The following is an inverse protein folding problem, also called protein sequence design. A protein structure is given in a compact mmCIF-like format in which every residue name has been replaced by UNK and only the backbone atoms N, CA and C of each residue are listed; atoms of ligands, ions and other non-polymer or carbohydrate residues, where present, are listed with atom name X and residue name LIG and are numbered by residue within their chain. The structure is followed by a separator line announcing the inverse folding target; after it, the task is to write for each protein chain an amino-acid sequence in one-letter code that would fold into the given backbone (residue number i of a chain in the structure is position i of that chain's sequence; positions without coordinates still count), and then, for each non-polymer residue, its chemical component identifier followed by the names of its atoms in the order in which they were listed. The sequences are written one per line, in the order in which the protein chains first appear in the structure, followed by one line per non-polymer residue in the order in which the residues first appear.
data_IF_654179391993
#
_entry.id   IF_654179391993
#
_cell.length_a   1.000
_cell.length_b   1.000
_cell.length_c   1.000
_cell.angle_alpha   90.00
_cell.angle_beta   90.00
_cell.angle_gamma   90.00
#
_symmetry.space_group_name_H-M   'P 1'
#
loop_
_entity.id
_entity.type
_entity.pdbx_description
1 polymer ?
#
# COMPACT_ATOMS: atom_id res chain seq x y z
N UNK A 1 21.21 3.01 17.56
CA UNK A 1 19.65 3.98 16.89
C UNK A 1 19.40 4.72 18.34
N UNK A 2 19.56 6.01 18.23
CA UNK A 2 18.97 7.22 19.09
C UNK A 2 17.87 7.84 18.74
N UNK A 3 16.58 7.22 19.33
CA UNK A 3 15.13 8.17 19.00
C UNK A 3 15.11 9.57 19.61
N UNK A 4 15.13 10.78 19.38
CA UNK A 4 14.71 11.61 19.65
C UNK A 4 12.99 12.78 18.98
N UNK A 5 12.15 12.55 20.08
CA UNK A 5 10.62 12.65 19.38
C UNK A 5 10.73 11.48 18.06
N UNK A 6 9.90 11.89 17.46
CA UNK A 6 9.65 10.61 15.97
C UNK A 6 10.71 10.90 15.28
N UNK A 7 12.04 11.14 15.66
CA UNK A 7 12.95 11.24 14.42
C UNK A 7 14.64 10.29 14.91
N UNK A 8 14.82 9.68 14.43
CA UNK A 8 16.07 9.16 14.32
C UNK A 8 17.20 10.63 14.46
N UNK A 9 17.89 10.60 15.62
CA UNK A 9 18.66 11.33 15.82
C UNK A 9 20.23 11.03 15.32
N UNK A 10 20.44 10.18 15.67
CA UNK A 10 21.94 9.20 14.99
C UNK A 10 21.80 7.88 15.17
N UNK A 11 23.06 7.64 14.73
CA UNK A 11 23.18 5.78 14.66
C UNK A 11 24.75 5.55 14.62
N UNK A 12 25.47 4.22 15.29
CA UNK A 12 26.39 4.84 15.68
C UNK A 12 27.02 3.08 15.20
N UNK A 13 28.14 2.39 15.03
CA UNK A 13 28.58 1.23 14.84
C UNK A 13 28.73 0.49 16.70
N UNK A 14 28.39 -0.41 16.59
CA UNK A 14 28.04 -1.36 17.55
C UNK A 14 29.21 -1.09 18.63
N UNK A 15 29.19 -1.39 19.99
CA UNK A 15 30.14 -0.81 21.09
C UNK A 15 30.06 0.54 21.25
N UNK A 16 29.33 1.07 20.64
CA UNK A 16 29.89 3.14 20.91
C UNK A 16 28.78 3.55 21.67
N UNK A 17 28.83 4.40 22.94
CA UNK A 17 27.76 4.77 23.78
C UNK A 17 28.40 6.16 24.25
N UNK A 18 27.76 6.73 23.36
CA UNK A 18 27.54 8.36 23.13
C UNK A 18 26.52 9.10 22.80
N UNK A 19 25.09 8.30 23.44
CA UNK A 19 23.87 8.90 24.22
C UNK A 19 23.60 9.42 25.33
N UNK A 20 22.51 10.55 25.67
CA UNK A 20 22.62 11.20 26.79
C UNK A 20 22.35 10.01 27.64
N UNK A 21 23.06 10.53 29.15
CA UNK A 21 22.66 10.13 30.17
C UNK A 21 21.53 9.62 30.84
N UNK A 22 20.48 10.12 30.05
CA UNK A 22 18.87 9.89 30.76
C UNK A 22 17.90 9.32 29.47
N UNK A 23 19.31 8.21 28.65
CA UNK A 23 18.09 7.78 27.62
C UNK A 23 17.66 6.69 27.93
N UNK A 24 16.63 6.12 27.73
CA UNK A 24 16.16 4.79 27.68
C UNK A 24 16.50 4.13 26.94
N UNK A 25 17.62 2.99 27.35
CA UNK A 25 18.41 2.21 26.88
C UNK A 25 17.44 0.69 26.39
N UNK A 26 17.35 0.12 25.25
CA UNK A 26 16.34 -0.94 24.41
C UNK A 26 17.51 -1.96 24.28
N UNK A 27 17.80 -2.97 24.61
CA UNK A 27 18.70 -4.08 24.35
C UNK A 27 17.77 -4.89 23.87
N UNK A 28 18.06 -5.30 22.38
CA UNK A 28 17.76 -6.06 21.35
C UNK A 28 18.07 -7.43 21.27
N UNK A 29 19.06 -7.69 21.68
CA UNK A 29 20.16 -8.95 22.37
C UNK A 29 20.73 -9.71 21.04
N UNK A 30 21.20 -8.77 19.74
CA UNK A 30 21.42 -9.09 18.88
C UNK A 30 20.33 -9.55 17.70
N UNK A 31 19.51 -9.05 17.35
CA UNK A 31 18.29 -9.19 16.85
C UNK A 31 18.20 -7.82 15.20
N UNK A 32 17.75 -8.18 14.33
CA UNK A 32 18.42 -7.71 13.26
C UNK A 32 17.32 -6.50 13.65
N UNK A 33 17.68 -4.90 13.14
CA UNK A 33 17.29 -3.60 13.23
C UNK A 33 16.93 -2.91 11.99
N UNK A 34 15.88 -3.15 11.20
CA UNK A 34 15.04 -2.86 10.24
C UNK A 34 14.44 -1.58 9.99
N UNK A 35 14.25 -0.80 9.23
CA UNK A 35 13.38 0.39 8.86
C UNK A 35 11.57 -0.34 8.94
N UNK A 36 10.52 0.29 9.45
CA UNK A 36 9.47 -0.41 9.17
C UNK A 36 8.69 -1.05 7.59
N UNK A 37 8.38 -1.75 7.44
CA UNK A 37 7.94 -2.20 6.53
C UNK A 37 6.84 -1.41 6.26
N UNK A 38 6.54 -1.19 4.85
CA UNK A 38 5.31 -0.45 3.97
C UNK A 38 4.63 -1.85 2.83
N UNK A 39 3.57 -1.71 2.85
CA UNK A 39 2.60 -2.25 2.00
C UNK A 39 1.82 -1.23 0.87
N UNK A 40 2.14 -1.04 -0.59
CA UNK A 40 1.85 -0.37 -1.20
C UNK A 40 0.28 -0.75 -1.80
N UNK A 41 -0.49 -1.93 -1.46
CA UNK A 41 -1.79 -2.35 -1.53
C UNK A 41 -2.28 -2.77 -0.88
N UNK A 42 -3.22 -2.16 0.01
CA UNK A 42 -4.40 -2.86 0.80
C UNK A 42 -5.90 -2.37 0.60
N UNK A 43 -6.83 -3.14 1.13
CA UNK A 43 -8.36 -2.78 0.74
C UNK A 43 -8.66 -3.22 2.57
N UNK A 44 -8.31 -2.16 3.61
CA UNK A 44 -8.56 -1.99 4.84
C UNK A 44 -10.04 -2.50 5.60
N UNK A 45 -10.80 -2.09 4.73
CA UNK A 45 -12.56 -1.95 4.56
C UNK A 45 -13.43 -2.78 4.08
N UNK A 46 -11.98 -3.93 3.33
CA UNK A 46 -13.36 -4.81 2.53
C UNK A 46 -13.79 -6.33 3.50
N UNK A 47 -14.82 -6.67 3.24
CA UNK A 47 -15.15 -7.89 4.02
C UNK A 47 -14.19 -8.84 4.07
N UNK A 48 -14.48 -9.45 5.55
CA UNK A 48 -13.64 -11.07 5.67
C UNK A 48 -14.03 -12.05 5.52
N UNK A 49 -15.60 -12.20 4.64
CA UNK A 49 -15.85 -13.51 4.32
C UNK A 49 -17.08 -12.88 3.47
N UNK A 50 -17.62 -14.05 3.17
CA UNK A 50 -19.14 -14.43 2.28
C UNK A 50 -20.42 -14.31 3.18
N UNK A 51 -20.19 -14.05 4.44
CA UNK A 51 -21.13 -14.27 5.92
C UNK A 51 -21.98 -13.35 5.46
N UNK A 52 -23.27 -13.29 6.07
CA UNK A 52 -24.51 -12.07 5.58
C UNK A 52 -23.61 -11.03 6.67
N UNK A 53 -23.00 -11.13 7.72
CA UNK A 53 -22.55 -9.96 8.74
C UNK A 53 -21.70 -9.41 7.85
N UNK A 54 -20.63 -10.10 7.53
CA UNK A 54 -19.23 -9.82 6.41
C UNK A 54 -19.62 -8.61 5.49
N UNK A 55 -20.78 -9.06 4.69
CA UNK A 55 -21.65 -8.49 3.72
C UNK A 55 -21.76 -7.21 3.63
N UNK A 56 -22.00 -6.93 5.10
CA UNK A 56 -22.48 -5.61 5.41
C UNK A 56 -22.02 -4.53 4.98
N UNK A 57 -21.80 -3.61 3.88
CA UNK A 57 -20.95 -2.45 3.39
C UNK A 57 -21.23 -1.30 4.47
N UNK A 58 -21.78 -1.32 5.58
CA UNK A 58 -21.69 0.25 6.36
C UNK A 58 -20.91 0.93 6.73
N UNK A 59 -20.30 1.93 6.74
CA UNK A 59 -18.75 3.04 7.07
C UNK A 59 -18.88 2.55 8.78
N UNK A 60 -19.83 1.99 9.69
CA UNK A 60 -18.81 1.65 10.44
C UNK A 60 -18.62 0.32 10.90
N UNK A 61 -18.98 -0.79 10.34
CA UNK A 61 -18.23 -2.37 10.13
C UNK A 61 -16.84 -1.78 9.64
N UNK A 62 -16.86 -1.14 8.36
CA UNK A 62 -15.86 -0.84 7.33
C UNK A 62 -14.80 0.02 8.53
N UNK A 63 -14.94 1.13 9.48
CA UNK A 63 -13.99 1.71 10.12
C UNK A 63 -13.49 0.18 11.52
N UNK A 64 -14.69 -0.17 12.11
CA UNK A 64 -14.33 -1.12 12.95
C UNK A 64 -13.51 -2.64 12.14
N UNK A 65 -13.60 -2.80 11.21
CA UNK A 65 -12.89 -3.88 10.29
C UNK A 65 -11.31 -3.33 10.14
N UNK A 66 -11.50 -2.24 9.18
CA UNK A 66 -9.97 -1.84 9.08
C UNK A 66 -9.26 -1.47 10.42
N UNK A 67 -9.81 -0.92 11.56
CA UNK A 67 -8.89 -0.71 13.07
C UNK A 67 -8.07 -1.59 13.46
N UNK A 68 -9.20 -3.32 12.68
CA UNK A 68 -8.63 -4.22 13.39
C UNK A 68 -7.37 -5.08 12.32
N UNK A 69 -7.37 -4.43 11.18
CA UNK A 69 -6.58 -5.01 10.16
C UNK A 69 -5.43 -4.19 10.42
N UNK A 70 -5.33 -2.90 10.46
CA UNK A 70 -4.24 -2.06 10.95
C UNK A 70 -3.60 -2.47 12.53
N UNK A 71 -3.94 -3.07 12.95
CA UNK A 71 -3.96 -3.39 14.04
C UNK A 71 -2.72 -4.80 13.61
N UNK A 72 -3.15 -5.54 13.03
CA UNK A 72 -2.65 -6.78 12.54
C UNK A 72 -1.20 -6.53 11.47
N UNK A 73 -1.26 -4.89 10.84
CA UNK A 73 -0.23 -5.08 9.93
C UNK A 73 0.46 -4.64 10.81
N UNK A 74 0.45 -3.64 12.14
CA UNK A 74 1.59 -3.48 13.05
C UNK A 74 2.50 -4.39 13.52
N UNK A 75 1.89 -5.87 14.40
CA UNK A 75 2.00 -6.66 14.50
C UNK A 75 2.98 -7.31 13.85
N UNK A 76 2.66 -7.81 12.15
CA UNK A 76 3.63 -7.77 11.28
C UNK A 76 4.92 -6.90 10.68
N UNK A 77 4.87 -5.76 11.55
CA UNK A 77 5.76 -5.06 11.10
C UNK A 77 5.94 -3.89 10.25
N UNK A 78 4.57 -3.97 9.73
CA UNK A 78 4.04 -2.97 8.63
C UNK A 78 4.28 -1.41 9.53
N UNK A 79 4.34 -0.48 8.97
CA UNK A 79 4.33 0.54 9.87
C UNK A 79 4.08 1.80 8.67
N UNK A 80 4.01 1.81 7.74
CA UNK A 80 3.07 2.48 6.40
C UNK A 80 2.56 1.64 5.60
N UNK A 81 0.90 1.57 5.12
CA UNK A 81 -0.15 1.54 4.20
C UNK A 81 -0.41 1.89 2.85
N UNK A 82 -0.50 1.80 1.97
CA UNK A 82 -1.41 2.66 1.15
C UNK A 82 -2.53 1.47 0.48
N UNK A 83 -3.77 1.89 1.20
CA UNK A 83 -5.20 1.84 0.79
C UNK A 83 -5.99 2.23 -0.06
N UNK A 84 -6.17 1.71 -1.22
CA UNK A 84 -6.33 1.77 -2.51
C UNK A 84 -7.86 1.62 -3.12
N UNK A 85 -8.92 1.15 -2.04
CA UNK A 85 -10.11 1.61 -2.23
C UNK A 85 -10.96 1.02 -0.43
N UNK A 86 -12.15 1.19 -0.09
CA UNK A 86 -12.73 1.42 0.78
C UNK A 86 -14.16 1.70 1.11
N UNK A 87 -14.61 1.08 1.85
CA UNK A 87 -16.08 1.62 1.76
C UNK A 87 -16.92 2.93 2.25
N UNK A 88 -17.43 3.78 1.45
CA UNK A 88 -17.85 5.24 2.37
C UNK A 88 -16.47 6.21 2.59
N UNK A 89 -16.89 6.92 3.66
CA UNK A 89 -15.64 8.02 4.31
C UNK A 89 -14.52 6.80 4.89
N UNK A 90 -14.98 5.85 5.20
CA UNK A 90 -13.73 4.50 6.32
C UNK A 90 -12.56 4.90 6.04
N UNK A 91 -12.45 4.85 4.61
CA UNK A 91 -10.37 5.03 4.63
C UNK A 91 -9.53 6.27 4.86
N UNK A 92 -10.95 7.43 4.84
CA UNK A 92 -10.26 8.91 5.49
C UNK A 92 -10.55 8.88 6.98
N UNK A 93 -11.38 8.00 7.60
CA UNK A 93 -11.32 8.37 8.83
C UNK A 93 -10.33 7.49 9.67
N UNK A 94 -9.97 6.16 9.03
CA UNK A 94 -8.67 5.41 9.57
C UNK A 94 -7.47 5.92 9.55
N UNK A 95 -7.45 7.13 8.33
CA UNK A 95 -6.24 7.79 7.89
C UNK A 95 -6.40 9.13 8.72
N UNK A 96 -7.18 9.87 8.98
CA UNK A 96 -7.47 10.61 10.50
C UNK A 96 -6.60 10.13 11.39
N UNK A 97 -7.15 8.82 11.77
CA UNK A 97 -7.00 8.32 13.28
C UNK A 97 -6.01 7.86 13.36
N UNK A 98 -5.08 7.56 12.27
CA UNK A 98 -3.47 7.11 12.54
C UNK A 98 -3.19 8.14 12.57
N UNK A 99 -3.28 8.65 11.52
CA UNK A 99 -2.16 10.12 12.04
C UNK A 99 -2.26 11.49 13.49
N UNK A 100 -3.89 10.97 13.98
CA UNK A 100 -3.95 11.53 15.17
C UNK A 100 -3.39 10.88 16.20
N UNK A 101 -3.03 9.50 15.68
CA UNK A 101 -2.51 8.47 16.98
C UNK A 101 -3.50 8.32 18.18
N UNK A 102 -4.82 7.93 17.38
CA UNK A 102 -6.07 7.77 18.64
C UNK A 102 -6.09 6.27 18.33
N UNK A 103 -5.74 5.72 17.32
CA UNK A 103 -5.74 4.00 17.30
C UNK A 103 -4.07 3.62 17.05
N UNK A 104 -3.53 2.55 17.69
CA UNK A 104 -2.20 2.03 16.87
C UNK A 104 -2.76 1.29 15.97
N UNK A 105 -1.99 1.60 14.82
CA UNK A 105 -1.92 1.77 13.63
C UNK A 105 -0.58 2.26 12.21
N UNK A 106 -0.11 1.75 11.55
CA UNK A 106 0.90 2.36 10.35
C UNK A 106 0.05 3.55 10.18
N UNK A 107 0.88 4.21 9.75
CA UNK A 107 0.71 5.26 8.70
C UNK A 107 -0.34 5.20 7.30
N UNK A 108 -1.51 5.77 7.67
CA UNK A 108 -2.35 5.34 6.15
C UNK A 108 -2.02 6.62 5.29
N UNK A 109 -1.78 6.24 4.25
CA UNK A 109 -2.23 6.99 2.35
C UNK A 109 -3.21 6.12 2.26
N UNK A 110 -4.28 7.10 1.39
CA UNK A 110 -5.46 6.34 0.56
C UNK A 110 -5.78 7.08 -0.16
N UNK A 111 -6.60 6.48 -1.26
CA UNK A 111 -6.93 6.76 -2.60
C UNK A 111 -9.02 7.28 -2.17
N UNK A 112 -9.39 6.39 -0.60
CA UNK A 112 -10.55 6.29 -0.78
C UNK A 112 -11.74 5.75 -2.14
N UNK A 113 -12.16 6.36 -2.98
CA UNK A 113 -12.55 5.71 -3.83
C UNK A 113 -12.29 5.02 -5.16
N UNK A 114 -12.23 4.55 -5.77
CA UNK A 114 -11.70 3.94 -7.54
C UNK A 114 -13.09 5.34 -7.94
N UNK A 115 -12.14 5.77 -8.95
CA UNK A 115 -12.69 6.80 -10.07
C UNK A 115 -12.16 5.43 -11.56
N UNK A 116 -13.75 5.33 -12.03
CA UNK A 116 -14.12 4.39 -13.14
C UNK A 116 -15.30 5.14 -14.08
N UNK A 117 -15.15 4.42 -15.43
CA UNK A 117 -16.12 4.22 -15.93
C UNK A 117 -17.53 4.02 -15.80
N UNK A 118 -18.49 4.16 -16.37
CA UNK A 118 -20.06 2.98 -15.98
C UNK A 118 -19.59 1.46 -16.22
N UNK A 119 -19.79 1.03 -15.60
CA UNK A 119 -19.74 -0.67 -15.83
C UNK A 119 -18.21 -0.99 -15.78
N UNK A 120 -16.78 -0.33 -15.20
CA UNK A 120 -16.13 -0.40 -15.26
C UNK A 120 -15.07 -1.64 -13.82
N UNK A 121 -14.05 -1.25 -13.58
CA UNK A 121 -13.65 -2.66 -12.42
C UNK A 121 -14.18 -1.73 -11.18
N UNK A 122 -14.65 -2.78 -10.11
CA UNK A 122 -15.11 -2.22 -8.67
C UNK A 122 -16.71 -1.82 -9.03
N UNK A 123 -17.01 -1.45 -10.43
CA UNK A 123 -19.35 -1.60 -10.73
C UNK A 123 -19.44 -2.61 -11.60
N UNK A 124 -18.71 -3.70 -11.98
CA UNK A 124 -18.83 -4.55 -13.07
C UNK A 124 -19.58 -5.68 -12.23
N UNK A 125 -20.68 -6.65 -13.13
CA UNK A 125 -21.37 -7.63 -12.84
C UNK A 125 -20.52 -9.25 -13.06
N UNK A 126 -20.82 -9.96 -12.41
CA UNK A 126 -21.89 -9.75 -10.87
C UNK A 126 -20.95 -9.11 -10.06
N UNK A 127 -21.78 -8.46 -9.09
CA UNK A 127 -21.79 -7.22 -8.11
C UNK A 127 -20.80 -8.71 -7.06
N UNK A 128 -19.73 -7.61 -6.52
CA UNK A 128 -18.83 -8.21 -5.39
C UNK A 128 -19.45 -7.54 -4.07
N UNK A 129 -19.08 -7.76 -3.19
CA UNK A 129 -19.42 -7.35 -1.98
C UNK A 129 -18.95 -5.85 -1.38
N UNK A 130 -17.61 -5.97 -2.49
CA UNK A 130 -16.64 -5.21 -1.73
C UNK A 130 -16.94 -4.15 -3.58
N UNK A 131 -17.66 -4.13 -4.63
CA UNK A 131 -18.06 -2.92 -4.95
C UNK A 131 -19.51 -2.41 -5.11
N UNK A 132 -19.45 -1.62 -5.97
CA UNK A 132 -20.26 -0.83 -6.22
C UNK A 132 -20.20 0.87 -5.59
N UNK A 133 -21.41 1.89 -5.84
CA UNK A 133 -21.53 3.26 -5.32
C UNK A 133 -20.62 3.57 -3.76
N UNK A 134 -20.96 2.90 -3.15
CA UNK A 134 -20.21 3.05 -1.76
C UNK A 134 -18.32 2.90 -1.89
N UNK A 135 -18.13 1.93 -2.84
CA UNK A 135 -16.32 1.79 -3.14
C UNK A 135 -16.01 2.54 -3.82
N UNK A 136 -16.97 2.69 -5.03
CA UNK A 136 -15.96 3.17 -6.55
C UNK A 136 -17.29 4.08 -7.20
N UNK A 137 -16.56 5.28 -7.85
CA UNK A 137 -17.30 6.54 -8.71
C UNK A 137 -17.56 6.27 -10.17
N UNK A 138 -18.54 6.03 -10.99
CA UNK A 138 -18.89 5.96 -12.13
C UNK A 138 -18.78 6.97 -12.76
N UNK A 139 -18.01 7.41 -13.66
CA UNK A 139 -18.06 9.23 -14.06
C UNK A 139 -18.01 8.99 -15.68
N UNK A 140 -18.29 9.60 -16.19
CA UNK A 140 -18.04 9.59 -17.77
C UNK A 140 -18.46 10.90 -17.57
N UNK A 141 -17.18 11.20 -18.76
CA UNK A 141 -16.44 12.53 -19.48
C UNK A 141 -15.63 13.50 -18.51
N UNK A 142 -14.76 13.83 -19.66
CA UNK A 142 -13.04 14.76 -18.79
C UNK A 142 -13.46 15.12 -17.41
N UNK A 143 -14.83 16.02 -17.66
CA UNK A 143 -15.04 17.07 -16.54
C UNK A 143 -15.78 16.43 -15.47
N UNK A 144 -16.37 15.50 -15.47
CA UNK A 144 -17.34 14.62 -14.46
C UNK A 144 -15.76 13.79 -13.45
N UNK A 145 -14.76 13.39 -14.50
CA UNK A 145 -13.18 12.61 -14.02
C UNK A 145 -12.47 13.69 -12.99
N UNK A 146 -12.38 14.96 -13.68
CA UNK A 146 -11.75 16.39 -12.68
C UNK A 146 -12.36 16.36 -11.56
N UNK A 147 -13.92 16.27 -11.65
CA UNK A 147 -14.45 16.69 -10.53
C UNK A 147 -14.78 15.56 -9.16
N UNK A 148 -14.66 14.37 -9.56
CA UNK A 148 -13.96 13.21 -8.83
C UNK A 148 -12.86 13.30 -8.20
N UNK A 149 -11.90 13.97 -8.69
CA UNK A 149 -10.42 13.87 -8.45
C UNK A 149 -10.53 15.05 -7.33
N UNK A 150 -10.79 16.21 -7.15
CA UNK A 150 -11.05 17.74 -6.67
C UNK A 150 -11.81 16.65 -5.34
N UNK A 151 -13.49 16.28 -5.47
CA UNK A 151 -14.02 15.42 -4.42
C UNK A 151 -13.20 14.50 -3.70
N UNK A 152 -12.36 13.62 -4.44
CA UNK A 152 -11.88 12.55 -3.54
C UNK A 152 -10.22 13.42 -2.26
N UNK A 153 -9.94 14.24 -3.31
CA UNK A 153 -9.23 15.16 -2.47
C UNK A 153 -9.90 15.72 -1.02
N UNK A 154 -10.63 16.97 -1.71
CA UNK A 154 -11.30 17.46 -0.89
C UNK A 154 -11.56 16.58 0.60
N UNK A 155 -12.02 14.91 0.83
CA UNK A 155 -11.88 14.55 1.90
C UNK A 155 -10.63 13.82 2.63
N UNK A 156 -9.58 14.15 1.38
CA UNK A 156 -8.19 13.58 2.74
C UNK A 156 -7.15 12.43 1.41
N UNK A 157 -8.01 12.23 0.41
CA UNK A 157 -7.20 11.60 -0.95
C UNK A 157 -5.76 11.83 -0.50
N UNK A 158 -4.54 10.75 -0.21
CA UNK A 158 -3.15 11.34 -0.74
C UNK A 158 -2.92 10.79 -2.10
N UNK A 159 -3.57 10.31 -2.45
CA UNK A 159 -3.17 9.46 -3.76
C UNK A 159 -4.47 9.48 -4.72
N UNK A 160 -4.73 9.03 -6.30
CA UNK A 160 -5.54 9.06 -6.55
C UNK A 160 -5.85 7.68 -7.45
N UNK A 161 -6.84 7.02 -7.08
CA UNK A 161 -6.80 5.42 -7.96
C UNK A 161 -8.07 5.52 -8.91
N UNK A 162 -7.64 5.09 -10.25
CA UNK A 162 -8.75 5.08 -11.01
C UNK A 162 -8.98 3.77 -11.93
N UNK A 163 -10.03 3.39 -12.24
CA UNK A 163 -9.98 1.95 -12.73
C UNK A 163 -10.18 2.12 -14.10
N UNK A 164 -10.27 1.03 -15.17
CA UNK A 164 -11.11 0.70 -16.29
C UNK A 164 -12.38 0.63 -15.96
N UNK A 165 -13.14 1.19 -17.00
CA UNK A 165 -13.04 1.41 -18.13
C UNK A 165 -12.95 3.25 -18.49
N UNK A 166 -12.25 3.64 -19.10
CA UNK A 166 -11.80 5.30 -19.37
C UNK A 166 -11.92 5.46 -20.67
N UNK A 167 -11.88 6.81 -21.43
CA UNK A 167 -11.67 7.10 -22.71
C UNK A 167 -10.14 7.84 -22.31
N UNK A 168 -9.72 8.21 -23.35
CA UNK A 168 -8.25 8.83 -23.52
C UNK A 168 -8.01 10.11 -22.45
N UNK A 169 -9.31 10.98 -23.20
CA UNK A 169 -9.62 12.39 -22.35
C UNK A 169 -10.13 12.15 -21.00
N UNK A 170 -10.77 11.24 -20.61
CA UNK A 170 -10.81 11.15 -18.95
C UNK A 170 -9.90 10.46 -17.97
N UNK A 171 -9.21 9.90 -18.64
CA UNK A 171 -7.96 9.62 -17.47
C UNK A 171 -6.67 10.20 -17.66
N UNK A 172 -6.62 10.96 -18.91
CA UNK A 172 -5.58 12.49 -19.19
C UNK A 172 -6.44 13.49 -18.15
N UNK A 173 -7.50 13.72 -18.21
CA UNK A 173 -8.53 14.85 -17.29
C UNK A 173 -7.81 14.04 -15.40
N UNK A 174 -8.29 13.03 -15.29
CA UNK A 174 -8.04 12.99 -13.99
C UNK A 174 -6.58 12.82 -13.49
N UNK A 175 -4.96 12.63 -14.41
CA UNK A 175 -4.19 12.45 -14.04
C UNK A 175 -3.56 14.48 -13.93
N UNK A 176 -3.81 15.32 -15.23
CA UNK A 176 -3.98 16.49 -15.35
C UNK A 176 -4.49 16.74 -13.68
N UNK A 177 -5.17 17.10 -13.64
CA UNK A 177 -5.88 17.40 -12.32
C UNK A 177 -5.22 16.88 -10.55
N UNK A 178 -4.96 15.99 -10.77
CA UNK A 178 -4.45 15.00 -9.80
C UNK A 178 -3.10 15.87 -9.52
N UNK A 179 -2.38 16.03 -10.47
CA UNK A 179 -0.71 16.16 -10.53
C UNK A 179 -0.77 17.77 -10.11
N UNK A 180 -1.81 18.52 -10.65
CA UNK A 180 -2.02 19.90 -10.04
C UNK A 180 -2.24 19.89 -8.35
N UNK A 181 -3.03 19.65 -8.15
CA UNK A 181 -3.13 19.09 -6.49
C UNK A 181 -2.00 18.45 -5.96
N UNK A 182 -1.12 18.03 -6.36
CA UNK A 182 0.44 17.32 -5.96
C UNK A 182 0.18 16.36 -5.33
N UNK A 183 -0.93 15.10 -5.99
CA UNK A 183 -1.35 13.82 -5.95
C UNK A 183 -0.61 12.73 -7.43
N UNK A 184 -0.30 12.19 -6.82
CA UNK A 184 -0.32 10.62 -7.54
C UNK A 184 -1.17 10.41 -8.21
N UNK A 185 -1.64 9.45 -9.03
CA UNK A 185 -2.34 8.34 -9.51
C UNK A 185 -1.75 7.02 -10.00
N UNK A 186 -3.17 6.19 -9.38
CA UNK A 186 -2.54 4.89 -9.73
C UNK A 186 -3.48 4.08 -10.40
N UNK A 187 -3.38 3.12 -11.64
CA UNK A 187 -4.08 3.00 -12.45
C UNK A 187 -4.58 1.36 -11.83
N UNK A 188 -5.92 0.55 -11.99
CA UNK A 188 -5.84 -0.65 -11.68
C UNK A 188 -6.45 -0.82 -13.29
N UNK A 189 -5.55 -1.34 -14.03
CA UNK A 189 -5.85 -1.41 -15.79
C UNK A 189 -5.34 -2.36 -15.80
N UNK A 190 -5.99 -3.38 -17.15
CA UNK A 190 -5.47 -4.25 -18.06
C UNK A 190 -6.00 -3.84 -19.51
N UNK A 191 -4.80 -4.63 -20.11
CA UNK A 191 -4.91 -4.31 -21.44
C UNK A 191 -4.78 -3.07 -22.26
N UNK A 192 -5.61 -2.99 -23.14
CA UNK A 192 -5.67 -1.23 -23.61
C UNK A 192 -5.68 -0.69 -22.72
N UNK A 193 -6.21 -0.67 -21.74
CA UNK A 193 -6.55 0.64 -20.27
C UNK A 193 -5.15 0.94 -19.77
N UNK A 194 -3.94 -0.01 -19.43
CA UNK A 194 -2.52 0.41 -19.38
C UNK A 194 -2.17 1.24 -20.01
N UNK A 195 -2.05 0.75 -21.30
CA UNK A 195 -1.25 1.43 -22.52
C UNK A 195 -2.03 3.07 -22.39
N UNK A 196 -3.53 3.31 -22.64
CA UNK A 196 -4.35 4.29 -22.22
C UNK A 196 -3.33 5.40 -21.04
N UNK A 197 -3.35 4.53 -19.98
CA UNK A 197 -3.07 5.21 -18.52
C UNK A 197 -1.52 6.04 -18.45
N UNK A 198 -0.64 4.71 -19.21
CA UNK A 198 0.70 5.01 -19.08
C UNK A 198 1.02 6.43 -19.91
N UNK A 199 0.27 6.09 -21.17
CA UNK A 199 0.52 7.55 -22.56
C UNK A 199 0.04 8.72 -21.83
N UNK A 200 -1.47 9.14 -20.87
CA UNK A 200 -1.57 10.03 -20.39
C UNK A 200 -0.75 10.25 -18.91
N UNK A 201 0.02 9.56 -18.63
CA UNK A 201 1.15 9.54 -17.31
C UNK A 201 0.82 9.33 -16.08
N UNK A 202 0.12 8.43 -16.12
CA UNK A 202 -0.36 7.49 -14.84
C UNK A 202 1.06 7.05 -13.72
N UNK A 203 1.34 7.28 -12.98
CA UNK A 203 2.72 7.21 -11.88
C UNK A 203 2.59 5.67 -11.47
N UNK A 204 1.68 5.03 -11.46
CA UNK A 204 1.99 3.55 -11.05
C UNK A 204 0.66 2.89 -11.43
N UNK A 205 1.07 1.81 -12.13
CA UNK A 205 0.02 0.90 -12.51
C UNK A 205 0.19 -0.63 -11.64
N UNK A 206 -0.70 -0.75 -10.93
CA UNK A 206 -1.37 -2.09 -10.12
C UNK A 206 -1.70 -3.55 -11.41
N UNK A 207 -1.08 -4.24 -10.07
CA UNK A 207 -1.02 -5.82 -10.51
C UNK A 207 -0.76 -6.25 -11.96
N UNK A 208 -0.35 -7.53 -11.76
CA UNK A 208 0.38 -8.30 -13.24
C UNK A 208 -0.52 -8.55 -14.70
N UNK A 209 -1.48 -7.70 -14.44
CA UNK A 209 -2.29 -7.70 -15.40
C UNK A 209 -1.99 -8.18 -17.18
N UNK A 210 -2.81 -8.77 -18.23
CA UNK A 210 -2.35 -8.52 -19.28
C UNK A 210 -2.22 -7.36 -20.11
N UNK A 211 -0.74 -7.35 -20.31
CA UNK A 211 -0.01 -5.63 -21.10
C UNK A 211 1.01 -6.36 -21.96
N UNK A 212 0.54 -5.71 -23.22
CA UNK A 212 2.15 -5.80 -24.43
C UNK A 212 3.38 -5.44 -24.22
N UNK A 213 4.43 -5.94 -24.75
CA UNK A 213 6.22 -5.58 -24.21
C UNK A 213 5.81 -4.25 -24.83
N UNK A 214 4.91 -3.72 -25.97
CA UNK A 214 5.35 -1.76 -26.28
C UNK A 214 5.00 -0.82 -24.92
N UNK A 215 3.41 -1.64 -24.24
CA UNK A 215 3.02 -0.82 -22.85
C UNK A 215 4.12 -0.90 -22.57
N UNK A 216 4.75 -2.13 -21.71
CA UNK A 216 6.31 -2.22 -20.63
C UNK A 216 7.03 -1.24 -20.95
N UNK A 217 7.23 -1.25 -22.25
CA UNK A 217 8.48 -0.37 -22.68
C UNK A 217 8.31 0.99 -22.72
N UNK A 218 6.79 1.39 -22.86
CA UNK A 218 6.04 2.85 -22.52
C UNK A 218 6.11 2.76 -20.99
N UNK A 219 6.15 2.24 -20.30
CA UNK A 219 5.68 2.50 -18.32
C UNK A 219 7.53 2.54 -18.76
N UNK A 220 8.51 1.50 -18.94
CA UNK A 220 10.40 1.51 -18.89
C UNK A 220 10.06 3.72 -18.90
N UNK A 221 10.14 4.00 -20.08
CA UNK A 221 10.21 5.33 -20.85
C UNK A 221 9.52 6.51 -19.94
N UNK A 222 8.33 5.98 -19.60
CA UNK A 222 7.81 7.29 -18.59
C UNK A 222 8.05 6.99 -17.41
N UNK A 223 8.95 6.34 -17.01
CA UNK A 223 9.18 5.39 -15.26
C UNK A 223 8.15 5.39 -14.43
N UNK A 224 7.04 5.02 -15.11
CA UNK A 224 5.43 4.33 -14.47
C UNK A 224 6.01 3.47 -13.43
N UNK A 225 5.71 3.37 -12.00
CA UNK A 225 6.07 2.59 -11.43
C UNK A 225 5.18 1.05 -11.31
N UNK A 226 5.75 -0.26 -11.18
CA UNK A 226 4.09 -1.18 -10.71
C UNK A 226 4.68 -2.07 -9.25
N UNK A 227 3.33 -2.29 -8.75
CA UNK A 227 3.06 -2.57 -7.90
C UNK A 227 2.34 -4.16 -8.16
N UNK A 228 2.66 -5.37 -8.54
CA UNK A 228 2.25 -6.35 -9.12
C UNK A 228 1.06 -6.97 -7.96
N UNK A 229 1.01 -6.98 -6.78
CA UNK A 229 0.37 -7.96 -6.36
C UNK A 229 0.33 -9.29 -6.68
N UNK A 230 0.97 -10.06 -6.59
CA UNK A 230 1.16 -11.55 -7.47
C UNK A 230 0.53 -12.58 -6.84
N UNK A 231 0.77 -12.71 -5.16
CA UNK A 231 0.04 -13.12 -4.50
C UNK A 231 -1.62 -13.44 -4.45
N UNK A 232 -2.08 -12.08 -4.64
CA UNK A 232 -3.64 -11.78 -4.49
C UNK A 232 -4.18 -12.82 -6.00
N UNK A 233 -3.34 -12.37 -7.25
CA UNK A 233 -3.62 -12.89 -7.94
C UNK A 233 -4.04 -14.36 -8.33
N UNK A 234 -2.55 -15.17 -7.51
CA UNK A 234 -2.39 -16.50 -7.36
C UNK A 234 -3.75 -16.67 -6.48
N UNK A 235 -4.24 -16.58 -5.24
CA UNK A 235 -5.30 -16.61 -4.74
C UNK A 235 -6.53 -17.23 -5.54
N UNK A 236 -6.89 -16.18 -6.37
CA UNK A 236 -7.91 -16.40 -7.16
C UNK A 236 -7.79 -17.28 -8.25
N UNK A 237 -6.57 -17.43 -8.84
CA UNK A 237 -6.58 -18.23 -9.58
C UNK A 237 -6.59 -19.29 -8.40
N UNK A 238 -6.02 -20.33 -7.49
CA UNK A 238 -6.69 -21.34 -7.09
C UNK A 238 -8.13 -21.31 -6.35
N UNK A 239 -8.79 -20.33 -6.48
CA UNK A 239 -10.43 -20.44 -6.12
C UNK A 239 -10.85 -19.84 -7.54
N UNK A 240 -10.75 -19.81 -8.33
CA UNK A 240 -11.98 -20.08 -9.59
C UNK A 240 -11.11 -20.39 -10.96
N UNK A 241 -10.21 -21.31 -10.78
CA UNK A 241 -8.86 -21.25 -12.06
C UNK A 241 -8.84 -20.05 -13.33
N UNK A 242 -8.61 -19.01 -12.72
CA UNK A 242 -8.39 -17.76 -13.42
C UNK A 242 -9.28 -17.20 -14.32
N UNK A 243 -10.60 -17.37 -14.23
CA UNK A 243 -11.30 -17.13 -15.04
C UNK A 243 -11.78 -15.83 -14.10
N UNK A 244 -11.76 -14.46 -14.62
CA UNK A 244 -12.53 -13.84 -13.96
C UNK A 244 -14.02 -13.29 -14.41
N UNK A 245 -14.35 -13.55 -15.74
CA UNK A 245 -15.84 -13.32 -15.99
C UNK A 245 -16.93 -12.49 -15.56
N UNK A 246 -15.87 -11.22 -15.49
CA UNK A 246 -17.51 -10.13 -15.16
C UNK A 246 -17.33 -9.08 -16.68
N UNK A 247 -18.18 -8.16 -16.37
CA UNK A 247 -18.51 -7.43 -17.74
C UNK A 247 -17.45 -6.79 -17.97
N UNK A 248 -16.41 -6.28 -17.07
CA UNK A 248 -15.38 -5.62 -17.87
C UNK A 248 -13.94 -6.38 -17.88
N UNK A 249 -13.44 -7.15 -16.69
CA UNK A 249 -12.73 -8.45 -17.18
C UNK A 249 -12.99 -9.44 -17.64
N UNK A 250 -13.04 -9.51 -18.95
CA UNK A 250 -13.13 -10.57 -19.81
C UNK A 250 -11.99 -11.25 -20.38
N UNK A 251 -10.97 -11.78 -19.33
CA UNK A 251 -9.67 -12.19 -19.82
C UNK A 251 -9.84 -13.70 -18.35
N UNK A 252 -8.68 -14.55 -19.24
CA UNK A 252 -8.25 -15.92 -18.29
C UNK A 252 -6.56 -15.07 -17.91
N UNK A 253 -6.86 -15.29 -16.59
CA UNK A 253 -5.90 -15.29 -15.88
C UNK A 253 -4.87 -16.95 -15.92
N UNK A 254 -3.60 -17.05 -16.21
CA UNK A 254 -2.56 -17.88 -15.48
C UNK A 254 -1.64 -17.42 -14.83
N UNK A 255 -1.36 -17.91 -13.75
CA UNK A 255 0.31 -17.70 -13.27
C UNK A 255 1.10 -17.63 -13.92
N UNK A 256 1.51 -18.34 -14.72
CA UNK A 256 2.91 -18.53 -16.34
C UNK A 256 2.43 -17.03 -16.61
N UNK A 257 1.57 -16.55 -16.92
CA UNK A 257 1.18 -15.35 -17.66
C UNK A 257 1.43 -13.87 -16.77
N UNK A 258 0.99 -14.52 -15.68
CA UNK A 258 1.06 -13.06 -14.64
C UNK A 258 2.81 -12.94 -14.22
N UNK A 259 3.28 -14.03 -14.10
CA UNK A 259 4.97 -13.98 -13.62
C UNK A 259 5.61 -13.57 -14.94
N UNK A 260 5.06 -14.05 -16.21
CA UNK A 260 6.31 -13.40 -16.99
C UNK A 260 5.76 -11.72 -17.52
N UNK A 261 4.28 -11.12 -16.95
CA UNK A 261 4.49 -9.68 -17.14
C UNK A 261 5.71 -9.27 -16.04
N UNK A 262 5.60 -9.62 -14.39
CA UNK A 262 6.56 -9.68 -13.94
C UNK A 262 8.13 -9.56 -14.50
N UNK A 263 8.19 -10.51 -14.63
CA UNK A 263 9.70 -10.89 -15.40
C UNK A 263 10.04 -9.80 -16.38
N UNK A 264 9.32 -9.41 -17.36
CA UNK A 264 9.60 -8.47 -18.77
C UNK A 264 9.34 -6.89 -18.15
N UNK A 265 8.34 -6.84 -16.68
CA UNK A 265 8.93 -5.55 -16.08
C UNK A 265 9.90 -5.07 -15.24
N UNK A 266 10.45 -6.08 -14.54
CA UNK A 266 11.82 -6.55 -13.73
C UNK A 266 12.93 -5.92 -15.57
N UNK A 267 13.35 -7.06 -15.98
CA UNK A 267 14.14 -6.89 -17.42
C UNK A 267 14.14 -5.71 -17.96
N UNK A 268 12.93 -4.84 -17.97
CA UNK A 268 12.94 -3.79 -19.03
C UNK A 268 13.03 -2.45 -17.59
N UNK A 269 13.36 -2.83 -16.66
CA UNK A 269 14.22 -1.89 -15.22
C UNK A 269 12.71 -0.86 -14.81
N UNK A 270 11.48 -1.47 -15.11
CA UNK A 270 10.70 -0.57 -14.09
C UNK A 270 10.36 -1.13 -12.73
N UNK A 271 10.32 -0.17 -12.12
CA UNK A 271 10.50 -0.08 -10.84
C UNK A 271 8.92 -0.47 -9.87
N UNK A 272 9.88 -1.46 -9.01
CA UNK A 272 8.28 -2.17 -8.74
C UNK A 272 8.60 -2.38 -7.15
N UNK A 273 7.49 -2.31 -6.57
CA UNK A 273 7.04 -2.30 -5.15
C UNK A 273 6.17 -3.16 -4.72
N UNK A 274 6.84 -3.36 -3.31
CA UNK A 274 5.68 -4.72 -2.80
C UNK A 274 4.12 -4.03 -2.10
N UNK A 275 3.43 -4.96 -2.75
CA UNK A 275 2.14 -4.20 -2.18
C UNK A 275 1.12 -5.61 -2.14
N UNK A 276 -0.22 -6.08 -1.04
CA UNK A 276 -0.53 -7.18 -1.24
C UNK A 276 -1.71 -7.53 -1.57
N UNK A 277 -2.47 -6.34 -1.81
CA UNK A 277 -3.98 -6.69 -2.37
C UNK A 277 -4.74 -7.36 -1.38
N UNK A 278 -4.73 -7.48 -0.27
CA UNK A 278 -4.90 -7.92 0.77
C UNK A 278 -6.71 -7.50 1.04
N UNK A 279 -7.90 -8.68 0.64
CA UNK A 279 -8.99 -8.78 0.54
C UNK A 279 -9.46 -9.73 1.69
N UNK A 280 -9.85 -9.02 2.75
CA UNK A 280 -9.88 -9.79 4.14
C UNK A 280 -10.57 -10.97 4.16
N UNK A 281 -9.88 -11.67 3.34
CA UNK A 281 -10.08 -13.42 3.88
C UNK A 281 -8.67 -13.92 4.42
N UNK A 282 -9.14 -15.24 5.37
CA UNK A 282 -7.89 -15.30 6.17
C UNK A 282 -7.15 -16.64 5.31
N UNK A 283 -7.08 -16.34 4.22
CA UNK A 283 -5.69 -16.73 3.44
C UNK A 283 -5.03 -15.92 3.17
N UNK A 284 -5.58 -14.34 3.32
CA UNK A 284 -4.90 -13.07 2.83
C UNK A 284 -4.63 -12.26 3.85
N UNK A 285 -4.65 -12.57 5.22
CA UNK A 285 -4.36 -11.74 6.19
C UNK A 285 -2.60 -11.39 6.40
N UNK A 286 -2.17 -10.70 7.03
CA UNK A 286 -0.53 -10.50 7.82
C UNK A 286 -0.36 -11.45 8.49
N UNK A 287 0.60 -12.28 8.67
CA UNK A 287 1.74 -11.60 7.90
C UNK A 287 2.05 -12.42 6.60
N UNK A 288 0.91 -13.35 6.71
CA UNK A 288 1.36 -14.49 5.76
C UNK A 288 0.63 -14.29 4.38
N UNK A 289 0.25 -12.79 3.37
CA UNK A 289 0.08 -12.92 2.52
C UNK A 289 1.15 -12.02 2.28
N UNK A 290 1.90 -10.72 3.26
CA UNK A 290 2.61 -9.98 2.93
C UNK A 290 4.29 -10.85 2.81
N UNK A 291 3.95 -12.12 3.59
CA UNK A 291 5.30 -12.81 3.55
C UNK A 291 5.55 -13.16 1.52
N UNK A 292 4.19 -13.89 1.73
CA UNK A 292 4.10 -14.91 0.06
C UNK A 292 4.45 -13.57 -0.88
N UNK A 293 3.92 -12.62 -0.76
CA UNK A 293 4.43 -11.41 -1.68
C UNK A 293 6.04 -11.33 -2.02
N UNK A 294 6.53 -11.26 -0.57
CA UNK A 294 7.94 -11.46 -0.57
C UNK A 294 8.73 -11.99 -1.54
N UNK A 295 8.27 -13.82 -1.50
CA UNK A 295 8.57 -15.02 -1.63
C UNK A 295 8.41 -14.81 -3.55
N UNK A 296 7.08 -14.23 -3.88
CA UNK A 296 7.47 -13.67 -5.20
C UNK A 296 8.24 -12.81 -5.67
N UNK A 297 9.00 -12.08 -5.33
CA UNK A 297 10.07 -11.47 -5.59
C UNK A 297 11.18 -12.39 -5.39
N UNK A 298 11.70 -12.79 -4.44
CA UNK A 298 12.30 -13.18 -4.52
C UNK A 298 12.65 -14.91 -5.96
N UNK A 299 11.41 -15.36 -5.91
CA UNK A 299 11.11 -16.49 -7.24
C UNK A 299 11.61 -15.50 -7.96
N UNK A 300 11.36 -14.23 -8.65
CA UNK A 300 11.61 -13.88 -9.81
C UNK A 300 13.12 -13.18 -9.45
N UNK A 301 13.81 -13.45 -8.88
CA UNK A 301 15.31 -13.35 -8.81
C UNK A 301 15.70 -12.05 -7.86
N UNK A 302 14.89 -11.73 -6.93
CA UNK A 302 15.39 -10.34 -6.24
C UNK A 302 16.27 -11.33 -5.36
N UNK A 303 17.36 -10.97 -4.58
CA UNK A 303 17.32 -11.04 -3.36
C UNK A 303 16.86 -11.41 -1.91
N UNK A 304 17.15 -11.96 -0.76
CA UNK A 304 16.01 -11.26 0.41
C UNK A 304 16.41 -9.83 0.67
N UNK A 305 17.71 -9.59 0.42
CA UNK A 305 17.79 -8.06 1.04
C UNK A 305 17.57 -7.05 -0.10
N UNK A 306 17.62 -7.36 -1.52
CA UNK A 306 16.97 -6.56 -2.64
C UNK A 306 15.52 -6.40 -2.22
N UNK A 307 14.56 -7.78 -1.70
CA UNK A 307 13.23 -7.56 -1.29
C UNK A 307 13.27 -6.89 -0.26
N UNK A 308 13.81 -6.99 0.75
CA UNK A 308 13.83 -5.99 1.85
C UNK A 308 13.90 -4.46 1.66
N UNK A 309 14.97 -4.11 0.68
CA UNK A 309 14.93 -2.80 0.24
C UNK A 309 13.17 -2.35 -0.33
N UNK A 310 12.96 -3.22 -1.52
CA UNK A 310 11.94 -2.76 -2.36
C UNK A 310 10.77 -2.69 -0.70
N UNK A 311 10.66 -3.26 -0.07
CA UNK A 311 9.79 -3.74 0.68
C UNK A 311 9.45 -2.31 1.79
N UNK A 312 10.67 -1.53 2.10
CA UNK A 312 11.32 -0.66 2.71
C UNK A 312 11.62 1.09 1.45
N UNK A 313 12.98 1.06 1.67
CA UNK A 313 13.18 2.16 0.68
C UNK A 313 12.59 2.36 -0.74
N UNK A 314 11.96 0.92 -1.27
CA UNK A 314 11.77 1.48 -2.44
C UNK A 314 10.12 1.63 -2.49
N UNK A 315 9.64 1.21 -1.91
CA UNK A 315 7.83 1.56 -1.26
C UNK A 315 8.13 2.86 -0.86
N UNK A 316 8.98 3.58 0.01
CA UNK A 316 9.41 5.29 0.07
C UNK A 316 9.37 5.95 -1.27
N UNK A 317 9.93 5.43 -1.67
CA UNK A 317 10.64 6.02 -2.93
C UNK A 317 9.16 6.21 -3.66
N UNK A 318 8.56 5.01 -4.40
CA UNK A 318 6.58 5.38 -4.73
C UNK A 318 6.22 6.10 -4.50
N UNK A 319 6.06 6.40 -3.29
CA UNK A 319 5.12 7.58 -2.38
C UNK A 319 5.87 8.72 -2.09
N UNK A 320 6.76 8.96 -2.56
CA UNK A 320 7.93 10.44 -2.18
C UNK A 320 7.85 10.59 -1.12
N UNK A 321 7.85 9.77 -0.08
CA UNK A 321 8.35 9.46 1.18
C UNK A 321 10.02 9.09 1.95
N UNK A 322 10.86 8.78 0.53
CA UNK A 322 11.92 8.57 1.36
C UNK A 322 12.78 9.51 1.97
N UNK A 323 12.73 10.57 1.83
CA UNK A 323 13.78 11.66 2.80
C UNK A 323 12.50 11.29 4.06
N UNK A 324 11.36 10.78 4.52
CA UNK A 324 10.97 10.62 5.80
C UNK A 324 11.14 9.49 6.50
N UNK A 325 11.01 7.86 5.49
CA UNK A 325 10.83 6.66 5.53
C UNK A 325 11.83 5.81 4.78
N UNK A 326 11.87 4.59 5.05
CA UNK A 326 12.23 3.30 4.38
C UNK A 326 13.59 3.11 4.60
N UNK A 327 14.27 3.97 5.28
CA UNK A 327 15.79 3.69 5.68
C UNK A 327 16.02 4.03 7.46
N UNK A 328 17.34 3.06 7.94
CA UNK A 328 17.37 3.98 8.97
C UNK A 328 18.41 4.86 8.89
N UNK A 329 18.19 6.30 8.69
CA UNK A 329 18.86 7.55 8.37
C UNK A 329 18.46 8.85 9.52
N UNK A 330 19.55 9.21 10.05
CA UNK A 330 19.49 10.78 11.14
C UNK A 330 18.69 11.24 9.96
N UNK A 331 17.24 11.96 10.45
CA UNK A 331 16.88 13.28 9.87
C UNK A 331 15.17 12.57 9.81
N UNK A 332 15.29 11.00 9.67
CA UNK A 332 14.04 10.22 8.95
C UNK A 332 13.55 10.11 10.36
N UNK A 333 12.17 9.86 10.00
CA UNK A 333 11.29 9.49 10.90
C UNK A 333 11.47 7.61 11.67
N UNK A 334 11.14 7.87 13.17
CA UNK A 334 11.52 6.69 13.92
C UNK A 334 11.08 5.69 13.73
N UNK A 335 10.60 5.14 12.33
CA UNK A 335 9.42 3.90 11.57
C UNK A 335 10.63 2.87 12.16
N UNK A 336 10.87 2.02 13.06
CA UNK A 336 11.67 1.39 13.06
C UNK A 336 11.57 -0.33 13.43
N UNK A 337 11.79 -1.28 12.70
CA UNK A 337 11.38 -2.71 13.07
C UNK A 337 12.33 -3.52 13.44
N UNK A 338 11.88 -4.47 14.57
CA UNK A 338 13.06 -5.85 15.31
C UNK A 338 12.55 -6.80 15.17
N UNK A 339 13.66 -7.85 14.60
CA UNK A 339 13.20 -9.10 14.25
C UNK A 339 14.13 -10.03 14.72
N UNK A 340 14.14 -11.07 14.96
CA UNK A 340 15.02 -12.32 15.67
C UNK A 340 15.13 -13.57 14.31
N UNK A 341 16.04 -12.90 13.79
CA UNK A 341 16.71 -13.53 12.71
C UNK A 341 17.33 -12.83 12.01
N UNK A 342 17.94 -13.07 10.95
CA UNK A 342 18.52 -12.35 9.63
C UNK A 342 17.65 -12.53 7.92
N UNK A 343 16.54 -11.46 8.24
CA UNK A 343 15.26 -11.15 7.07
C UNK A 343 16.12 -10.73 5.56
N UNK A 344 17.67 -10.19 5.78
CA UNK A 344 18.21 -10.33 4.90
C UNK A 344 19.14 -11.55 4.26
N UNK A 345 19.38 -12.52 4.72
CA UNK A 345 19.63 -13.49 4.32
C UNK A 345 18.30 -14.80 3.75
N UNK A 346 17.08 -14.73 5.01
CA UNK A 346 16.43 -15.88 5.17
C UNK A 346 14.81 -14.43 5.72
N UNK A 347 13.76 -14.62 4.71
CA UNK A 347 12.68 -13.90 4.45
C UNK A 347 11.99 -14.08 5.08
N UNK A 348 11.67 -15.34 6.25
CA UNK A 348 10.69 -16.18 7.21
C UNK A 348 11.00 -15.75 7.98
N UNK A 349 12.65 -14.94 8.76
CA UNK A 349 12.71 -14.16 9.94
C UNK A 349 11.54 -13.47 10.24
N UNK A 350 10.91 -12.71 8.55
CA UNK A 350 10.03 -11.66 9.30
C UNK A 350 8.53 -12.14 9.99
N UNK A 351 8.78 -13.56 10.27
CA UNK A 351 7.78 -13.85 10.75
C UNK A 351 8.17 -13.41 12.80
N UNK A 352 8.97 -13.57 13.23
CA UNK A 352 9.50 -13.47 14.70
C UNK A 352 9.61 -12.10 14.85
N UNK A 353 8.65 -10.87 14.25
CA UNK A 353 8.64 -9.35 15.07
C UNK A 353 8.73 -9.35 16.54
N UNK A 354 9.74 -8.48 17.28
CA UNK A 354 9.82 -8.65 18.46
C UNK A 354 9.44 -7.36 18.72
N UNK A 355 9.87 -6.05 18.16
CA UNK A 355 9.27 -4.77 18.48
C UNK A 355 9.18 -3.79 17.23
N UNK A 356 7.86 -3.12 17.24
CA UNK A 356 7.77 -1.73 16.14
C UNK A 356 7.51 -0.60 16.84
N UNK A 357 8.34 -0.02 16.08
CA UNK A 357 7.82 1.19 16.59
C UNK A 357 7.66 2.17 15.30
N UNK A 358 6.53 3.22 15.81
CA UNK A 358 6.53 4.26 14.04
C UNK A 358 6.01 5.32 15.55
N UNK A 359 6.85 6.62 14.48
CA UNK A 359 7.24 7.84 15.04
C UNK A 359 8.18 8.11 16.29
N UNK A 360 8.70 7.19 16.18
CA UNK A 360 9.66 6.64 18.16
C UNK A 360 8.58 6.19 19.12
N UNK A 361 7.50 5.42 18.90
CA UNK A 361 6.65 5.49 19.70
C UNK A 361 6.74 3.46 19.58
N UNK A 362 6.93 3.00 20.81
CA UNK A 362 7.13 1.77 20.92
C UNK A 362 5.50 1.02 20.91
N UNK A 363 5.00 0.60 19.80
CA UNK A 363 3.90 0.57 19.44
C UNK A 363 3.65 -1.58 19.89
N UNK A 364 4.11 -1.88 19.56
CA UNK A 364 4.72 -3.49 19.24
C UNK A 364 5.58 -3.58 20.58
N UNK A 365 5.38 -4.81 21.14
CA UNK A 365 6.74 -5.87 22.17
C UNK A 365 6.55 -7.12 22.61
N UNK A 366 7.27 -7.59 22.04
CA UNK A 366 7.32 -9.17 22.13
C UNK A 366 5.85 -9.78 21.03
N UNK A 367 6.27 -9.24 19.99
CA UNK A 367 5.16 -9.47 18.88
C UNK A 367 3.84 -8.98 19.35
N UNK A 368 3.65 -8.08 20.23
CA UNK A 368 2.03 -8.18 20.39
C UNK A 368 1.53 -6.41 20.75
N UNK A 369 0.77 -5.90 20.30
CA UNK A 369 0.58 -4.30 20.77
C UNK A 369 0.46 -4.14 22.34
N UNK A 370 1.93 -3.14 22.49
CA UNK A 370 1.70 -2.65 23.69
C UNK A 370 1.04 -1.29 23.22
N UNK A 371 -0.13 -0.83 23.79
CA UNK A 371 -1.05 0.66 23.94
C UNK A 371 -0.80 1.17 25.17
N UNK A 372 0.30 2.16 25.57
CA UNK A 372 -0.23 2.81 26.25
C UNK A 372 -1.10 3.79 25.71
N UNK A 373 -1.82 4.28 27.29
CA UNK A 373 -3.05 5.13 27.15
C UNK A 373 -2.85 6.38 26.11
N UNK A 374 -3.54 6.16 25.03
CA UNK A 374 -3.22 7.06 23.77
C UNK A 374 -3.64 8.43 24.47
N UNK A 375 -2.85 8.96 24.23
CA UNK A 375 -3.10 10.80 23.92
C UNK A 375 -3.32 11.23 22.76
N UNK A 376 -4.67 11.50 22.39
CA UNK A 376 -5.14 11.81 21.47
C UNK A 376 -4.01 12.77 20.91
N UNK A 377 -3.60 13.19 19.53
CA UNK A 377 -3.04 14.29 19.06
C UNK A 377 -3.91 15.23 18.41
N UNK A 378 -3.94 17.19 18.71
CA UNK A 378 -4.75 17.68 18.31
C UNK A 378 -4.63 17.66 16.51
N UNK A 379 -5.25 18.03 15.54
CA UNK A 379 -4.77 18.09 14.34
C UNK A 379 -4.52 19.78 13.95
N UNK A 380 -3.01 19.28 14.16
CA UNK A 380 -2.00 20.60 13.33
C UNK A 380 -2.87 20.86 12.41
N UNK A 381 -2.58 22.15 11.95
CA UNK A 381 -2.66 22.72 10.58
C UNK A 381 -2.28 21.96 9.88
N UNK A 382 -3.16 21.52 8.63
CA UNK A 382 -2.80 20.74 7.15
C UNK A 382 -1.13 21.54 7.47
N UNK A 383 -0.80 20.33 6.81
CA UNK A 383 0.99 20.89 6.34
C UNK A 383 0.78 21.95 5.68
N UNK A 384 1.55 22.97 4.93
CA UNK A 384 1.82 23.63 4.01
C UNK A 384 1.86 23.13 2.81
N UNK A 385 1.05 23.63 1.60
CA UNK A 385 0.90 23.00 0.48
C UNK A 385 2.70 22.64 -0.01
N UNK A 386 3.40 23.52 0.33
CA UNK A 386 4.55 23.26 -0.19
C UNK A 386 5.55 21.80 0.90
N UNK A 387 4.97 21.68 1.90
CA UNK A 387 5.47 20.51 2.71
C UNK A 387 4.48 19.49 2.09
N UNK A 388 4.02 18.97 1.06
CA UNK A 388 2.90 17.78 0.41
C UNK A 388 4.12 17.20 -0.91
N UNK A 389 5.12 18.39 -1.07
CA UNK A 389 6.03 18.04 -2.21
C UNK A 389 6.96 17.45 -2.25
#
# INVERSE_FOLDING_TARGET
VLIEGNKIAAIWPAGRRDWPADARVINVGGKTVLPGLIDLHVHLTYPDSTTPIDLQASEGDGVLRGARNLRWMLEAGITSVRDLNGVADAPYILADWSATNRIPAPRVFTAGHIITGTGGHATERPVSPSHGPDYAWERNGADAWRGAVRETFKRGATIIKVASHFSPDEIAAAVDEAHRLGLKVTCDCETVYTALAVDAGVDIIEHPLPRTDDTIRAMARHHTASVPTLQVYQNVLDRSGGFYGSTSRRFTLSAQADFDVFRKMKAAGIVMGIGTDTIGDANQLVPNVYLAELQWFIHGGYSPAETLRTATLTNAQILDMDDKLGSITAGKLADILVVDGRPDVDIEALRKVDKVFRDGILLVDAGQIVVPRHQPKPLTKAPPFDAVR
#
